data_IF_178701103430
#
_entry.id   IF_178701103430
#
_cell.length_a   1.000
_cell.length_b   1.000
_cell.length_c   1.000
_cell.angle_alpha   90.00
_cell.angle_beta   90.00
_cell.angle_gamma   90.00
#
_symmetry.space_group_name_H-M   'P 1'
#
loop_
_entity.id
_entity.type
_entity.pdbx_description
1 polymer ?
#
# COMPACT_ATOMS: atom_id res chain seq x y z
N UNK A 1 -33.90 -28.20 13.87
CA UNK A 1 -32.65 -29.25 14.77
C UNK A 1 -31.36 -29.63 14.09
N UNK A 2 -31.26 -30.60 12.48
CA UNK A 2 -30.05 -30.65 12.33
C UNK A 2 -29.35 -28.78 11.44
N UNK A 3 -30.28 -28.22 11.28
CA UNK A 3 -29.63 -27.09 10.46
C UNK A 3 -29.40 -25.99 11.61
N UNK A 4 -29.22 -26.17 12.48
CA UNK A 4 -29.10 -24.96 13.77
C UNK A 4 -27.46 -26.01 14.28
N UNK A 5 -27.18 -27.08 14.05
CA UNK A 5 -25.74 -28.20 14.05
C UNK A 5 -25.23 -27.57 13.12
N UNK A 6 -24.98 -26.94 12.35
CA UNK A 6 -24.58 -27.22 11.08
C UNK A 6 -23.77 -25.46 10.67
N UNK A 7 -24.71 -24.24 11.56
CA UNK A 7 -24.52 -23.29 11.88
C UNK A 7 -23.12 -22.74 13.11
N UNK A 8 -23.62 -23.81 14.23
CA UNK A 8 -22.79 -23.85 15.04
C UNK A 8 -20.92 -24.24 14.88
N UNK A 9 -20.92 -24.56 13.67
CA UNK A 9 -19.33 -24.90 13.25
C UNK A 9 -18.36 -24.25 12.54
N UNK A 10 -19.17 -23.29 12.37
CA UNK A 10 -17.97 -22.18 11.18
C UNK A 10 -17.67 -20.91 11.72
N UNK A 11 -17.70 -21.46 12.97
CA UNK A 11 -16.65 -20.61 13.94
C UNK A 11 -15.44 -20.07 14.00
N UNK A 12 -14.54 -20.48 13.81
CA UNK A 12 -13.37 -20.63 13.97
C UNK A 12 -12.15 -19.93 12.37
N UNK A 13 -13.26 -19.82 11.64
CA UNK A 13 -12.21 -18.77 10.48
C UNK A 13 -12.04 -17.13 11.15
N UNK A 14 -11.12 -17.00 10.77
CA UNK A 14 -10.44 -15.66 10.33
C UNK A 14 -9.98 -15.21 9.70
N UNK A 15 -9.87 -13.94 9.08
CA UNK A 15 -9.32 -13.11 7.58
C UNK A 15 -10.04 -13.90 6.44
N UNK A 16 -8.97 -14.82 6.09
CA UNK A 16 -8.68 -15.83 4.88
C UNK A 16 -10.27 -16.97 5.03
N UNK A 17 -10.64 -16.97 6.31
CA UNK A 17 -11.72 -17.69 6.17
C UNK A 17 -12.73 -16.98 6.34
N UNK A 18 -12.92 -15.99 6.65
CA UNK A 18 -14.15 -14.67 6.25
C UNK A 18 -14.15 -14.92 5.00
N UNK A 19 -13.16 -14.27 3.58
CA UNK A 19 -13.04 -14.41 2.60
C UNK A 19 -13.68 -15.25 1.65
N UNK A 20 -13.42 -16.59 2.76
CA UNK A 20 -14.24 -17.58 1.96
C UNK A 20 -15.83 -18.22 2.34
N UNK A 21 -16.04 -17.43 3.28
CA UNK A 21 -17.73 -17.96 3.75
C UNK A 21 -18.37 -16.85 3.13
N UNK A 22 -19.00 -17.48 1.97
CA UNK A 22 -20.66 -17.10 2.48
C UNK A 22 -20.86 -16.62 0.89
N UNK A 23 -22.16 -17.19 -0.13
CA UNK A 23 -22.36 -16.80 -1.13
C UNK A 23 -22.35 -15.36 -1.52
N UNK A 24 -22.30 -14.85 -2.57
CA UNK A 24 -22.64 -13.69 -3.23
C UNK A 24 -21.90 -12.47 -2.77
N UNK A 25 -20.40 -12.37 -3.11
CA UNK A 25 -19.63 -11.68 -2.48
C UNK A 25 -19.43 -10.84 -3.80
N UNK A 26 -19.52 -9.55 -3.69
CA UNK A 26 -18.85 -8.16 -3.80
C UNK A 26 -17.47 -7.90 -3.41
N UNK A 27 -16.86 -8.50 -3.44
CA UNK A 27 -15.55 -8.67 -2.97
C UNK A 27 -14.87 -7.63 -2.36
N UNK A 28 -14.54 -6.64 -1.35
CA UNK A 28 -14.26 -5.41 -0.92
C UNK A 28 -12.77 -5.66 -0.36
N UNK A 29 -11.64 -4.74 -0.74
CA UNK A 29 -10.05 -4.41 -1.09
C UNK A 29 -9.25 -4.70 0.97
N UNK A 30 -8.87 -5.56 0.58
CA UNK A 30 -7.76 -5.67 1.95
C UNK A 30 -6.83 -5.32 2.20
N UNK A 31 -6.54 -4.03 1.02
CA UNK A 31 -5.53 -2.86 1.49
C UNK A 31 -4.26 -3.36 1.12
N UNK A 32 -3.92 -4.81 0.95
CA UNK A 32 -2.72 -5.58 0.77
C UNK A 32 -2.45 -5.24 -1.11
N UNK A 33 -1.32 -4.42 -1.39
CA UNK A 33 -1.06 -4.48 -2.32
C UNK A 33 -0.82 -5.40 -3.93
N UNK A 34 -1.24 -6.49 -3.21
CA UNK A 34 -1.23 -8.15 -3.82
C UNK A 34 -2.68 -8.71 -3.74
N UNK A 35 -3.60 -7.54 -2.87
CA UNK A 35 -4.67 -8.58 -2.96
C UNK A 35 -5.55 -8.91 -3.85
N UNK A 36 -5.96 -8.06 -5.10
CA UNK A 36 -6.51 -8.66 -5.78
C UNK A 36 -5.81 -10.35 -6.64
N UNK A 37 -4.08 -10.82 -6.68
CA UNK A 37 -3.63 -11.54 -7.04
C UNK A 37 -4.16 -12.51 -5.82
N UNK A 38 -3.96 -12.31 -4.40
CA UNK A 38 -4.42 -13.24 -3.17
C UNK A 38 -6.18 -13.47 -3.96
N UNK A 39 -6.84 -12.95 -3.94
CA UNK A 39 -8.47 -12.92 -4.25
C UNK A 39 -8.80 -13.98 -5.52
N UNK A 40 -8.05 -13.41 -7.02
CA UNK A 40 -8.53 -14.35 -7.89
C UNK A 40 -7.46 -15.53 -7.88
N UNK A 41 -6.58 -16.02 -7.26
CA UNK A 41 -6.28 -17.14 -6.66
C UNK A 41 -7.14 -18.06 -5.66
N UNK A 42 -7.67 -17.66 -4.74
CA UNK A 42 -8.64 -17.91 -3.67
C UNK A 42 -9.95 -18.30 -4.49
N UNK A 43 -10.45 -17.39 -5.45
CA UNK A 43 -11.71 -17.58 -5.98
C UNK A 43 -11.94 -19.15 -6.78
N UNK A 44 -10.53 -19.07 -7.45
CA UNK A 44 -10.33 -20.20 -8.28
C UNK A 44 -10.08 -21.43 -7.63
N UNK A 45 -9.33 -21.56 -6.52
CA UNK A 45 -9.17 -22.91 -6.17
C UNK A 45 -10.43 -23.07 -5.26
N UNK A 46 -11.49 -22.11 -4.99
CA UNK A 46 -12.75 -22.85 -3.86
C UNK A 46 -13.53 -23.86 -5.22
N UNK A 47 -13.30 -22.59 -7.08
CA UNK A 47 -14.23 -23.59 -7.49
C UNK A 47 -13.55 -25.27 -7.76
N UNK A 48 -13.13 -25.56 -7.18
CA UNK A 48 -12.68 -26.99 -6.96
C UNK A 48 -13.12 -27.27 -5.70
N UNK A 49 -13.84 -28.68 -5.50
CA UNK A 49 -14.86 -29.00 -4.74
C UNK A 49 -14.05 -29.98 -3.54
N UNK A 50 -13.17 -29.96 -3.72
CA UNK A 50 -12.16 -31.28 -2.61
C UNK A 50 -11.58 -30.07 -2.02
N UNK A 51 -10.67 -28.79 -2.34
CA UNK A 51 -10.12 -27.75 -2.31
C UNK A 51 -10.81 -27.14 -1.24
N UNK A 52 -12.68 -26.52 -2.00
CA UNK A 52 -13.54 -25.88 -0.66
C UNK A 52 -13.97 -26.66 0.45
N UNK A 53 -13.75 -27.47 0.14
CA UNK A 53 -14.30 -28.32 1.62
C UNK A 53 -13.32 -29.00 2.67
N UNK A 54 -11.80 -29.14 2.17
CA UNK A 54 -10.51 -28.60 2.97
C UNK A 54 -10.16 -27.29 3.45
N UNK A 55 -10.99 -26.26 2.95
CA UNK A 55 -10.39 -25.47 3.25
C UNK A 55 -11.54 -24.70 4.24
N UNK A 56 -12.81 -25.09 4.12
CA UNK A 56 -13.89 -24.77 5.21
C UNK A 56 -13.64 -25.94 6.48
N UNK A 57 -13.07 -26.91 6.45
CA UNK A 57 -12.98 -27.87 7.58
C UNK A 57 -11.51 -27.69 8.01
N UNK A 58 -10.43 -27.02 7.84
CA UNK A 58 -9.09 -26.47 8.37
C UNK A 58 -9.30 -25.16 9.73
N UNK A 59 -8.95 -25.58 10.83
CA UNK A 59 -8.04 -24.39 11.47
C UNK A 59 -7.54 -23.14 11.06
N UNK A 60 -7.52 -22.07 11.40
CA UNK A 60 -6.66 -21.12 11.19
C UNK A 60 -4.94 -21.63 11.42
N UNK A 61 -4.95 -21.97 12.38
CA UNK A 61 -3.39 -22.15 12.68
C UNK A 61 -3.34 -23.82 11.99
N UNK A 62 -3.98 -24.47 11.40
CA UNK A 62 -3.70 -25.15 10.40
C UNK A 62 -3.20 -24.55 8.67
N UNK A 63 -4.12 -23.53 8.40
CA UNK A 63 -3.73 -22.97 7.46
C UNK A 63 -2.29 -22.25 7.52
N UNK A 64 -1.80 -21.35 8.77
CA UNK A 64 -0.38 -20.74 9.07
C UNK A 64 0.64 -21.71 8.98
N UNK A 65 0.23 -23.01 9.44
CA UNK A 65 0.96 -24.43 9.25
C UNK A 65 1.31 -24.65 7.97
N UNK A 66 0.60 -24.08 6.55
CA UNK A 66 0.99 -24.97 5.43
C UNK A 66 0.13 -25.89 5.12
N UNK A 67 -0.26 -26.35 5.75
CA UNK A 67 -1.51 -28.03 5.71
C UNK A 67 -2.47 -27.91 4.79
N UNK A 68 -3.11 -26.32 4.71
CA UNK A 68 -3.69 -26.39 3.37
C UNK A 68 -3.31 -26.12 2.24
N UNK A 69 -1.78 -25.32 1.91
CA UNK A 69 -1.24 -25.71 0.88
C UNK A 69 -1.08 -26.83 0.12
N UNK A 70 -0.46 -28.26 0.70
CA UNK A 70 -0.55 -29.32 0.33
C UNK A 70 -1.43 -29.83 -0.24
N UNK A 71 -2.98 -29.50 -0.30
CA UNK A 71 -3.96 -29.48 -0.57
C UNK A 71 -4.24 -29.65 -2.09
N UNK A 72 -3.53 -28.38 -2.59
CA UNK A 72 -3.09 -28.17 -3.74
C UNK A 72 -2.69 -29.43 -4.62
N UNK A 73 -2.18 -30.35 -4.64
CA UNK A 73 -1.38 -31.32 -5.21
C UNK A 73 -2.94 -32.23 -5.39
N UNK A 74 -3.97 -31.98 -4.92
CA UNK A 74 -5.34 -33.07 -5.49
C UNK A 74 -6.21 -32.35 -6.41
N UNK A 75 -6.30 -30.64 -6.59
CA UNK A 75 -6.89 -29.86 -7.14
C UNK A 75 -6.92 -29.79 -8.85
N UNK A 76 -7.91 -30.40 -9.45
CA UNK A 76 -8.03 -30.56 -10.51
C UNK A 76 -7.11 -29.59 -11.55
N UNK A 77 -7.14 -30.31 -12.92
CA UNK A 77 -5.66 -29.75 -14.24
C UNK A 77 -6.33 -28.52 -14.36
N UNK A 78 -7.17 -28.25 -14.62
CA UNK A 78 -7.99 -26.62 -15.15
C UNK A 78 -7.90 -25.36 -13.87
N UNK A 79 -7.88 -26.04 -13.14
CA UNK A 79 -7.79 -25.18 -11.47
C UNK A 79 -6.46 -24.71 -11.76
N UNK A 80 -5.59 -25.78 -11.56
CA UNK A 80 -3.57 -25.46 -11.62
C UNK A 80 -3.27 -24.41 -12.79
N UNK A 81 -3.75 -25.11 -14.02
CA UNK A 81 -3.61 -24.90 -15.25
C UNK A 81 -3.82 -23.24 -15.35
N UNK A 82 -5.21 -22.61 -14.53
CA UNK A 82 -5.42 -21.48 -14.32
C UNK A 82 -4.97 -20.56 -12.73
N UNK A 83 -4.43 -21.13 -12.27
CA UNK A 83 -3.71 -20.80 -10.94
C UNK A 83 -1.90 -20.21 -11.51
N UNK A 84 -1.37 -21.47 -12.80
CA UNK A 84 -0.24 -21.05 -13.44
C UNK A 84 -0.79 -19.91 -14.39
N UNK A 85 -1.49 -19.18 -15.02
CA UNK A 85 -1.67 -17.52 -15.58
C UNK A 85 -1.85 -16.75 -14.98
N UNK A 86 -2.55 -17.19 -13.56
CA UNK A 86 -2.64 -15.85 -12.64
C UNK A 86 -1.69 -15.58 -12.19
N UNK A 87 -0.47 -16.24 -11.66
CA UNK A 87 0.51 -16.15 -11.43
C UNK A 87 1.81 -15.42 -12.11
N UNK A 88 1.85 -15.91 -13.91
CA UNK A 88 2.63 -15.40 -14.13
C UNK A 88 1.90 -14.11 -14.77
N UNK A 89 0.70 -13.72 -14.74
CA UNK A 89 -0.08 -12.47 -15.05
C UNK A 89 0.42 -11.51 -13.70
N UNK A 90 0.80 -11.92 -12.78
CA UNK A 90 1.52 -11.42 -11.14
C UNK A 90 2.79 -10.86 -11.60
N UNK A 91 3.61 -11.89 -11.73
CA UNK A 91 4.51 -11.77 -11.98
C UNK A 91 5.32 -10.28 -13.36
N UNK A 92 4.41 -10.26 -14.18
CA UNK A 92 4.66 -9.52 -15.39
C UNK A 92 4.22 -8.27 -14.78
N UNK A 93 3.13 -8.08 -13.86
CA UNK A 93 2.87 -6.85 -13.42
C UNK A 93 4.07 -6.38 -12.23
N UNK A 94 4.44 -7.45 -11.31
CA UNK A 94 5.84 -6.84 -10.97
C UNK A 94 6.58 -6.50 -11.24
N UNK A 95 6.83 -6.86 -12.83
CA UNK A 95 8.49 -6.43 -13.85
C UNK A 95 8.45 -5.32 -14.45
N UNK A 96 6.83 -4.88 -14.72
CA UNK A 96 6.26 -3.82 -15.08
C UNK A 96 6.49 -2.57 -13.93
N UNK A 97 6.27 -3.23 -12.83
CA UNK A 97 6.21 -2.20 -11.81
C UNK A 97 7.65 -1.37 -11.55
N UNK A 98 8.72 -2.44 -11.39
CA UNK A 98 9.93 -2.74 -11.44
C UNK A 98 10.47 -1.54 -12.37
N UNK A 99 10.35 -1.84 -13.83
CA UNK A 99 10.67 -1.34 -14.59
C UNK A 99 10.08 0.29 -14.74
N UNK A 100 8.91 0.81 -14.45
CA UNK A 100 8.88 2.30 -14.23
C UNK A 100 9.13 2.78 -13.18
N UNK A 101 9.79 1.87 -11.70
CA UNK A 101 10.24 2.54 -11.25
C UNK A 101 11.74 2.95 -11.33
N UNK A 102 12.52 1.91 -12.27
CA UNK A 102 13.90 2.40 -12.60
C UNK A 102 13.81 3.63 -13.51
N UNK A 103 12.72 3.64 -14.38
CA UNK A 103 12.40 4.83 -15.78
C UNK A 103 12.48 6.44 -14.65
N UNK A 104 11.91 6.13 -13.72
CA UNK A 104 11.59 7.58 -12.79
C UNK A 104 13.55 7.58 -11.78
N UNK A 105 13.59 6.73 -11.36
CA UNK A 105 15.05 7.33 -10.79
C UNK A 105 16.45 7.12 -11.71
N UNK A 106 15.83 7.74 -12.95
CA UNK A 106 17.14 8.13 -13.62
C UNK A 106 18.46 7.11 -14.45
N UNK A 107 18.00 6.11 -13.82
CA UNK A 107 19.00 5.29 -14.36
C UNK A 107 19.95 4.81 -15.16
N UNK A 108 21.05 5.40 -15.60
CA UNK A 108 21.86 4.69 -16.96
C UNK A 108 21.63 3.01 -16.54
N UNK A 109 21.72 2.57 -17.60
CA UNK A 109 22.19 1.34 -18.06
C UNK A 109 22.89 0.36 -17.04
N UNK A 110 22.61 0.66 -15.96
CA UNK A 110 22.78 -1.19 -14.94
C UNK A 110 21.69 -1.91 -14.83
N UNK A 111 21.80 -2.98 -15.80
CA UNK A 111 21.41 -4.34 -15.68
C UNK A 111 20.95 -4.61 -14.51
N UNK A 112 19.90 -3.71 -13.47
CA UNK A 112 19.61 -4.75 -12.36
C UNK A 112 19.19 -5.37 -12.81
N UNK A 113 19.33 -6.73 -12.27
CA UNK A 113 18.94 -8.52 -11.95
C UNK A 113 17.81 -7.85 -11.97
N UNK A 114 15.97 -7.79 -12.73
CA UNK A 114 14.99 -8.13 -12.24
C UNK A 114 14.66 -9.22 -11.40
N UNK A 115 15.23 -10.10 -11.46
CA UNK A 115 15.01 -11.57 -10.65
C UNK A 115 15.68 -11.48 -9.29
N UNK A 116 16.65 -10.17 -9.00
CA UNK A 116 16.97 -9.87 -7.41
C UNK A 116 16.21 -8.54 -6.73
N UNK A 117 15.50 -7.58 -7.64
CA UNK A 117 14.43 -7.35 -7.45
C UNK A 117 13.30 -7.62 -7.23
N UNK A 118 12.61 -9.13 -7.61
CA UNK A 118 11.26 -9.58 -7.46
C UNK A 118 11.71 -10.79 -6.38
N UNK A 119 12.63 -10.32 -5.21
CA UNK A 119 13.14 -11.09 -4.45
C UNK A 119 12.81 -10.22 -3.21
N UNK A 120 11.70 -8.78 -3.25
CA UNK A 120 11.24 -8.34 -2.12
C UNK A 120 10.04 -8.25 -2.32
N UNK A 121 9.66 -9.51 -3.43
CA UNK A 121 8.14 -9.84 -3.28
C UNK A 121 7.89 -11.16 -2.67
N UNK A 122 7.83 -10.85 -0.86
CA UNK A 122 7.88 -12.42 -0.69
C UNK A 122 6.73 -13.32 -0.67
N UNK A 123 5.48 -12.90 -1.23
CA UNK A 123 4.19 -13.63 -1.39
C UNK A 123 4.33 -14.40 -2.67
N UNK A 124 5.49 -14.49 -3.41
CA UNK A 124 5.76 -15.58 -4.24
C UNK A 124 7.09 -15.98 -5.03
N UNK A 125 6.91 -17.24 -5.11
CA UNK A 125 7.98 -18.04 -5.44
C UNK A 125 8.61 -17.35 -7.01
N UNK A 126 9.74 -16.19 -6.83
CA UNK A 126 10.35 -15.81 -8.15
C UNK A 126 11.36 -17.03 -8.40
N UNK A 127 11.77 -18.09 -8.16
CA UNK A 127 12.88 -18.82 -9.16
C UNK A 127 11.79 -19.55 -9.63
N UNK A 128 10.44 -19.88 -10.08
CA UNK A 128 9.79 -21.04 -10.77
C UNK A 128 8.87 -19.64 -11.21
N UNK A 129 8.50 -18.73 -12.18
CA UNK A 129 7.77 -17.87 -12.55
C UNK A 129 6.78 -18.36 -13.16
N UNK A 130 6.62 -19.96 -13.79
CA UNK A 130 5.35 -20.13 -14.70
C UNK A 130 4.72 -20.96 -14.26
N UNK A 131 4.61 -21.66 -12.93
CA UNK A 131 3.57 -22.52 -12.70
C UNK A 131 3.96 -22.58 -11.26
N UNK A 132 2.38 -22.38 -10.87
CA UNK A 132 1.80 -22.07 -9.08
C UNK A 132 2.31 -23.13 -8.77
N UNK A 133 2.70 -23.48 -7.44
CA UNK A 133 3.25 -24.87 -6.71
C UNK A 133 2.63 -24.74 -5.40
N UNK A 134 2.90 -26.01 -4.35
CA UNK A 134 2.43 -25.81 -3.05
C UNK A 134 3.37 -24.60 -2.54
N UNK A 135 4.48 -24.65 -2.89
CA UNK A 135 5.46 -23.44 -2.22
C UNK A 135 4.70 -21.82 -2.04
N UNK A 136 4.32 -21.81 -3.56
CA UNK A 136 3.65 -20.41 -3.93
C UNK A 136 2.70 -20.00 -3.27
N UNK A 137 1.38 -21.08 -2.61
CA UNK A 137 0.47 -20.58 -1.78
C UNK A 137 0.16 -20.96 -0.43
N UNK A 138 1.37 -21.79 0.31
CA UNK A 138 1.90 -21.48 1.52
C UNK A 138 2.74 -20.12 1.44
N UNK A 139 3.25 -19.43 0.68
CA UNK A 139 3.95 -17.70 0.87
C UNK A 139 2.76 -16.95 0.97
N UNK A 140 2.24 -17.49 -0.69
CA UNK A 140 0.96 -16.34 -0.76
C UNK A 140 0.11 -16.02 0.85
N UNK A 141 0.00 -17.64 1.23
CA UNK A 141 -1.03 -17.43 2.46
C UNK A 141 -0.18 -16.32 4.22
N UNK A 142 0.91 -17.06 4.19
CA UNK A 142 1.72 -16.56 5.30
C UNK A 142 2.20 -15.35 4.72
N UNK A 143 2.12 -14.48 4.06
CA UNK A 143 2.20 -13.00 3.25
C UNK A 143 1.33 -11.92 3.84
N UNK A 144 -0.01 -12.84 3.47
CA UNK A 144 -1.18 -12.46 3.13
C UNK A 144 -1.61 -12.22 5.27
N UNK A 145 -1.23 -13.36 5.99
CA UNK A 145 -1.75 -13.35 7.35
C UNK A 145 -0.67 -12.88 7.76
N UNK A 146 0.78 -12.17 7.64
CA UNK A 146 2.04 -11.45 8.63
C UNK A 146 1.24 -10.33 8.22
N UNK A 147 0.82 -9.88 6.88
CA UNK A 147 0.94 -8.63 6.55
C UNK A 147 -0.53 -7.92 6.75
N UNK A 148 -1.52 -9.15 6.98
CA UNK A 148 -2.83 -8.35 7.27
C UNK A 148 -2.70 -8.02 9.35
N UNK A 149 -2.05 -9.22 9.96
CA UNK A 149 -1.76 -8.99 10.88
C UNK A 149 -0.59 -7.83 11.77
N UNK A 150 -0.26 -7.20 10.45
CA UNK A 150 0.85 -6.38 10.97
C UNK A 150 0.90 -4.73 10.02
N UNK A 151 -0.77 -5.01 9.18
CA UNK A 151 -1.13 -3.80 8.81
C UNK A 151 -1.54 -2.58 9.29
N UNK A 152 -2.40 -2.50 10.38
CA UNK A 152 -2.54 -1.15 11.27
C UNK A 152 -1.28 -0.85 12.35
N UNK A 153 -0.26 -1.80 12.17
CA UNK A 153 0.80 -1.38 12.61
C UNK A 153 2.08 -0.75 12.15
N UNK A 154 1.79 -1.28 10.63
CA UNK A 154 2.49 -0.58 9.58
C UNK A 154 2.07 1.02 9.09
N UNK A 155 0.71 1.29 9.45
CA UNK A 155 -0.35 2.22 9.25
C UNK A 155 0.45 3.52 10.38
N UNK A 156 0.51 2.86 11.62
CA UNK A 156 0.72 3.53 12.75
C UNK A 156 2.29 4.07 12.88
N UNK A 157 3.01 3.63 11.97
CA UNK A 157 4.27 3.65 12.30
C UNK A 157 4.69 4.96 10.51
N UNK A 158 3.46 4.46 10.04
CA UNK A 158 3.80 5.35 8.75
C UNK A 158 3.23 6.67 9.19
N UNK A 159 2.04 6.88 10.05
CA UNK A 159 1.63 8.31 10.07
C UNK A 159 2.08 8.81 11.12
N UNK A 160 3.60 7.55 12.31
CA UNK A 160 4.29 8.84 13.43
C UNK A 160 5.48 9.49 12.14
N UNK A 161 5.88 8.86 11.40
CA UNK A 161 7.10 9.50 10.12
C UNK A 161 6.50 10.15 9.58
N UNK A 162 5.21 10.24 9.42
CA UNK A 162 4.24 11.70 8.56
C UNK A 162 4.50 12.88 9.39
N UNK A 163 3.80 12.53 10.77
CA UNK A 163 3.56 13.63 12.16
C UNK A 163 4.95 14.13 12.69
N UNK A 164 6.05 12.99 12.42
CA UNK A 164 7.91 13.74 12.48
C UNK A 164 8.48 14.37 11.67
N UNK A 165 7.66 14.05 10.17
CA UNK A 165 8.62 14.88 9.45
C UNK A 165 7.69 16.00 8.93
N UNK A 166 6.63 15.99 9.23
CA UNK A 166 5.90 17.55 9.78
C UNK A 166 5.74 18.80 10.51
N UNK A 167 6.58 17.93 11.42
CA UNK A 167 7.19 18.71 12.42
C UNK A 167 8.61 18.92 12.63
N UNK A 168 9.71 18.00 11.85
CA UNK A 168 11.11 18.92 11.36
C UNK A 168 10.67 19.82 10.22
N UNK A 169 10.15 19.64 9.22
CA UNK A 169 10.03 20.83 8.90
C UNK A 169 9.28 22.04 9.11
N UNK A 170 8.88 22.14 10.07
CA UNK A 170 7.82 22.94 10.59
C UNK A 170 9.71 23.73 11.66
N UNK A 171 10.17 22.71 12.51
CA UNK A 171 11.65 23.58 13.09
C UNK A 171 12.81 23.92 12.09
N UNK A 172 12.99 23.27 11.07
CA UNK A 172 13.82 23.67 9.62
C UNK A 172 13.34 25.28 9.55
N UNK A 173 11.45 25.12 9.13
CA UNK A 173 11.12 26.74 8.62
C UNK A 173 11.45 27.30 9.79
N UNK A 174 11.43 27.26 11.00
CA UNK A 174 11.61 28.17 12.09
C UNK A 174 13.00 28.87 12.25
N UNK A 175 13.93 27.40 11.93
CA UNK A 175 15.62 28.43 11.80
C UNK A 175 15.81 29.17 10.77
N UNK A 176 14.89 29.38 10.15
CA UNK A 176 15.82 30.19 8.77
C UNK A 176 15.04 31.53 8.51
N UNK A 177 13.87 31.81 10.00
CA UNK A 177 13.02 33.25 10.31
C UNK A 177 13.76 33.84 11.19
N UNK A 178 13.48 35.11 11.35
CA UNK A 178 14.56 36.22 12.50
C UNK A 178 13.62 35.98 13.89
N UNK A 179 13.65 37.21 14.41
CA UNK A 179 12.93 36.56 15.73
C UNK A 179 11.45 36.94 15.91
N UNK A 180 10.94 37.80 15.05
CA UNK A 180 9.80 38.76 14.90
C UNK A 180 9.05 37.91 13.81
N UNK A 181 9.37 37.16 12.99
CA UNK A 181 9.03 36.32 11.81
C UNK A 181 8.65 35.01 12.77
N UNK A 182 9.68 34.51 13.72
CA UNK A 182 9.40 33.20 14.80
C UNK A 182 8.25 33.33 15.39
N UNK A 183 8.06 34.34 16.15
CA UNK A 183 7.27 34.62 16.68
C UNK A 183 5.99 34.80 16.40
N UNK A 184 5.86 35.25 14.55
CA UNK A 184 4.45 35.23 14.43
C UNK A 184 3.61 33.98 13.85
N UNK A 185 5.18 32.77 13.65
CA UNK A 185 4.77 31.82 12.98
C UNK A 185 4.12 30.89 14.04
N UNK A 186 5.03 30.93 15.14
CA UNK A 186 4.59 30.48 17.10
C UNK A 186 3.00 30.93 17.11
N UNK A 187 3.10 31.83 16.87
CA UNK A 187 1.30 32.47 17.11
C UNK A 187 0.24 32.16 16.35
N UNK A 188 0.49 31.94 14.93
CA UNK A 188 -0.25 31.22 13.95
C UNK A 188 -0.20 29.78 14.02
N UNK A 189 0.60 29.07 14.55
CA UNK A 189 0.49 27.57 14.88
C UNK A 189 -0.31 27.68 15.82
N UNK A 190 -0.39 28.24 17.14
CA UNK A 190 -0.75 27.87 18.40
C UNK A 190 -2.40 28.34 18.18
N UNK A 191 -2.57 29.70 17.17
CA UNK A 191 -3.73 30.09 16.77
C UNK A 191 -4.75 28.60 16.45
N UNK A 192 -3.96 28.15 15.09
CA UNK A 192 -4.70 26.45 14.09
C UNK A 192 -4.90 25.57 15.24
N UNK A 193 -3.98 25.29 15.74
CA UNK A 193 -4.34 24.18 17.01
C UNK A 193 -5.67 24.67 18.11
N UNK A 194 -5.74 26.13 18.36
CA UNK A 194 -6.85 26.49 19.20
C UNK A 194 -7.89 26.03 18.16
N UNK A 195 -7.94 27.10 16.61
CA UNK A 195 -9.12 25.89 16.09
C UNK A 195 -9.22 24.96 15.63
N UNK A 196 -8.76 23.85 15.29
CA UNK A 196 -8.89 22.75 15.63
C UNK A 196 -9.39 22.07 16.76
N UNK A 197 -8.92 21.92 17.64
CA UNK A 197 -9.39 21.94 19.36
C UNK A 197 -11.06 22.82 19.34
N UNK A 198 -11.33 23.11 18.79
CA UNK A 198 -12.71 24.26 18.97
C UNK A 198 -14.18 23.27 18.60
N UNK A 199 -13.72 21.53 18.42
CA UNK A 199 -15.03 21.48 17.30
C UNK A 199 -15.92 20.88 18.72
N UNK A 200 -17.42 20.20 18.10
CA UNK A 200 -18.38 19.63 18.75
C UNK A 200 -18.11 18.52 19.79
N UNK A 201 -18.51 18.37 20.50
CA UNK A 201 -17.91 16.81 21.61
C UNK A 201 -18.02 15.46 20.53
N UNK A 202 -17.15 14.80 20.10
CA UNK A 202 -16.85 13.35 19.06
C UNK A 202 -17.24 12.49 20.67
N UNK A 203 -18.49 11.86 20.51
CA UNK A 203 -18.51 10.50 20.82
C UNK A 203 -17.69 9.50 20.63
N UNK A 204 -18.11 8.55 21.80
CA UNK A 204 -16.92 7.36 21.82
C UNK A 204 -17.46 6.54 20.53
N UNK A 205 -16.15 5.83 19.73
CA UNK A 205 -16.53 5.19 19.18
C UNK A 205 -17.54 3.74 19.24
N UNK A 206 -18.82 3.20 18.54
CA UNK A 206 -19.22 2.19 18.64
C UNK A 206 -20.06 2.33 20.28
N UNK A 207 -20.46 3.55 20.74
CA UNK A 207 -21.36 3.71 22.11
C UNK A 207 -22.88 4.17 20.89
N UNK A 208 -23.37 3.93 22.22
CA UNK A 208 -24.82 4.60 21.67
C UNK A 208 -25.34 5.43 21.41
N UNK A 209 -24.57 6.65 21.86
CA UNK A 209 -24.76 8.47 21.41
C UNK A 209 -24.35 8.32 19.83
N UNK A 210 -22.88 7.66 19.44
CA UNK A 210 -23.01 7.57 18.33
C UNK A 210 -23.43 6.90 17.18
N UNK A 211 -24.05 5.60 17.69
CA UNK A 211 -25.01 5.03 16.61
C UNK A 211 -26.17 5.29 16.59
N UNK A 212 -26.57 6.00 17.97
CA UNK A 212 -28.02 6.89 17.46
C UNK A 212 -27.57 8.55 16.45
N UNK A 213 -26.89 8.71 16.96
CA UNK A 213 -26.75 9.80 15.68
C UNK A 213 -26.07 9.96 14.16
N UNK A 214 -25.65 8.47 13.76
CA UNK A 214 -26.00 8.29 12.53
C UNK A 214 -27.07 7.49 12.40
N UNK A 215 -28.06 6.88 13.43
CA UNK A 215 -29.22 6.51 12.90
C UNK A 215 -29.94 7.69 12.50
N UNK A 216 -30.06 8.35 13.15
CA UNK A 216 -30.62 10.51 12.57
C UNK A 216 -30.37 11.20 11.90
N UNK A 217 -29.23 11.28 11.56
CA UNK A 217 -28.30 11.89 10.48
C UNK A 217 -28.08 11.12 9.23
N UNK A 218 -27.89 10.44 9.51
CA UNK A 218 -27.45 9.14 7.97
C UNK A 218 -28.46 8.59 7.05
N UNK A 219 -29.33 7.99 8.64
CA UNK A 219 -30.81 6.82 8.03
C UNK A 219 -32.12 7.53 7.98
N UNK A 220 -31.91 8.88 8.69
CA UNK A 220 -33.19 10.20 9.22
C UNK A 220 -34.15 9.50 9.94
N UNK A 221 -33.75 8.45 10.58
CA UNK A 221 -34.93 7.36 11.67
C UNK A 221 -35.22 8.34 13.01
N UNK A 222 -36.13 8.30 13.42
CA UNK A 222 -36.10 9.16 14.95
C UNK A 222 -35.27 8.41 15.95
N UNK A 223 -34.56 8.90 16.78
CA UNK A 223 -33.47 8.35 17.62
C UNK A 223 -34.02 7.47 19.09
N UNK A 224 -35.64 7.71 18.94
CA UNK A 224 -35.82 7.13 20.12
C UNK A 224 -36.87 5.90 19.97
N UNK A 225 -36.74 5.30 18.51
CA UNK A 225 -36.97 4.22 17.85
C UNK A 225 -35.24 3.48 17.91
N UNK A 226 -34.60 3.97 17.83
CA UNK A 226 -33.45 2.94 17.67
C UNK A 226 -33.31 1.73 18.26
N UNK A 227 -33.09 0.72 17.42
CA UNK A 227 -33.17 -1.16 17.68
C UNK A 227 -31.58 -1.46 16.92
N UNK A 228 -30.97 -1.75 17.63
CA UNK A 228 -29.67 -2.34 17.32
C UNK A 228 -29.74 -3.56 15.86
N UNK A 229 -30.71 -4.03 16.24
CA UNK A 229 -30.58 -5.23 15.36
C UNK A 229 -31.11 -4.68 14.01
N UNK A 230 -31.90 -3.61 13.53
CA UNK A 230 -32.45 -2.98 12.71
C UNK A 230 -31.39 -2.13 12.25
N UNK A 231 -30.27 -1.33 13.26
CA UNK A 231 -29.15 -0.42 12.74
C UNK A 231 -28.19 -1.51 12.16
N UNK A 232 -27.72 -2.15 12.55
CA UNK A 232 -26.99 -3.76 11.38
C UNK A 232 -27.68 -3.41 10.41
N UNK A 233 -28.90 -4.36 10.30
CA UNK A 233 -29.15 -4.97 8.85
C UNK A 233 -29.16 -3.33 8.11
N UNK A 234 -29.39 -2.14 8.56
CA UNK A 234 -29.29 -1.37 7.41
C UNK A 234 -27.91 -0.63 7.22
N UNK A 235 -26.80 -1.18 8.02
CA UNK A 235 -25.58 -0.80 7.31
C UNK A 235 -24.64 -1.70 7.14
N UNK A 236 -25.48 -2.97 7.04
CA UNK A 236 -24.70 -4.14 6.15
C UNK A 236 -25.19 -3.92 4.86
N UNK A 237 -23.72 -3.59 4.06
CA UNK A 237 -24.79 -2.87 3.12
C UNK A 237 -24.30 -3.91 1.87
N UNK A 238 -23.53 -5.33 2.02
CA UNK A 238 -23.22 -6.10 1.02
C UNK A 238 -24.34 -7.38 1.11
N UNK A 239 -25.33 -7.27 2.76
CA UNK A 239 -25.53 -8.27 3.37
C UNK A 239 -25.36 -9.41 3.62
N UNK A 240 -24.30 -9.73 4.16
CA UNK A 240 -23.70 -10.97 4.44
C UNK A 240 -24.12 -11.61 6.20
N UNK A 241 -23.91 -10.39 6.88
CA UNK A 241 -24.63 -10.36 8.14
C UNK A 241 -23.66 -10.26 9.12
N UNK A 242 -22.39 -10.11 8.46
CA UNK A 242 -21.34 -9.36 9.16
C UNK A 242 -21.31 -7.46 9.03
N UNK A 243 -20.54 -7.10 10.09
CA UNK A 243 -19.78 -5.81 9.99
C UNK A 243 -18.31 -6.08 9.75
N UNK A 244 -17.94 -5.52 8.48
CA UNK A 244 -16.55 -5.24 8.14
C UNK A 244 -15.88 -4.12 8.39
N UNK A 245 -14.37 -4.10 8.24
CA UNK A 245 -13.66 -2.82 8.74
C UNK A 245 -14.74 -1.66 8.06
N UNK A 246 -14.73 -1.89 7.09
CA UNK A 246 -14.63 -0.86 5.89
C UNK A 246 -16.09 -0.15 6.19
N UNK A 247 -17.22 -1.45 6.34
CA UNK A 247 -18.52 -1.19 7.06
C UNK A 247 -18.37 -0.16 8.44
N UNK A 248 -17.13 -0.59 9.34
CA UNK A 248 -17.30 0.31 10.45
C UNK A 248 -17.10 1.34 10.33
N UNK A 249 -15.84 1.94 10.34
CA UNK A 249 -15.16 2.96 9.27
C UNK A 249 -16.05 3.99 8.69
N UNK A 250 -17.27 3.75 8.15
CA UNK A 250 -18.22 4.28 7.43
C UNK A 250 -18.60 5.18 8.78
N UNK A 251 -19.70 4.06 9.30
CA UNK A 251 -19.93 4.63 10.94
C UNK A 251 -19.77 5.73 11.67
N UNK A 252 -17.75 5.81 11.66
CA UNK A 252 -17.39 7.07 12.25
C UNK A 252 -16.89 8.47 11.00
N UNK A 253 -17.66 8.43 9.89
CA UNK A 253 -17.54 9.31 8.52
C UNK A 253 -17.94 10.63 9.79
N UNK A 254 -19.67 10.91 10.16
CA UNK A 254 -20.20 11.63 10.95
C UNK A 254 -19.56 11.68 12.16
N UNK A 255 -18.88 11.19 13.06
CA UNK A 255 -18.24 12.05 14.40
C UNK A 255 -16.89 12.48 13.59
N UNK A 256 -15.92 11.96 12.78
CA UNK A 256 -14.74 12.92 12.53
C UNK A 256 -15.06 14.30 11.56
N UNK A 257 -16.16 13.72 10.45
CA UNK A 257 -16.59 15.58 10.16
C UNK A 257 -16.79 16.71 10.91
N UNK A 258 -17.37 16.27 12.28
CA UNK A 258 -17.41 16.99 13.76
C UNK A 258 -16.05 17.67 13.78
N UNK A 259 -15.06 17.45 13.50
CA UNK A 259 -13.23 17.98 14.13
C UNK A 259 -13.00 18.43 12.36
N UNK A 260 -13.12 17.70 11.74
CA UNK A 260 -12.22 17.35 10.48
C UNK A 260 -12.82 18.34 9.12
N UNK A 261 -12.41 19.11 8.91
CA UNK A 261 -12.93 19.88 7.38
C UNK A 261 -12.02 19.88 6.05
N UNK A 262 -12.10 19.14 5.47
CA UNK A 262 -11.00 19.20 4.01
C UNK A 262 -11.38 20.96 3.76
N UNK A 263 -11.92 21.68 3.73
CA UNK A 263 -11.61 23.31 3.52
C UNK A 263 -10.82 24.15 4.41
N UNK A 264 -11.01 23.86 5.50
CA UNK A 264 -10.14 24.41 6.81
C UNK A 264 -8.31 24.13 6.57
N UNK A 265 -7.95 24.93 6.90
CA UNK A 265 -6.48 25.19 6.63
C UNK A 265 -5.87 24.00 7.97
N UNK A 266 -6.30 24.22 9.54
CA UNK A 266 -5.72 23.48 10.47
C UNK A 266 -5.98 21.85 10.16
N UNK A 267 -7.01 21.94 9.45
CA UNK A 267 -7.72 20.14 9.29
C UNK A 267 -6.79 19.25 8.54
N UNK A 268 -6.17 18.40 9.16
CA UNK A 268 -5.37 17.23 8.33
C UNK A 268 -5.96 16.21 8.05
N UNK A 269 -6.45 16.07 7.04
CA UNK A 269 -7.12 15.28 6.44
C UNK A 269 -6.24 13.35 6.60
N UNK A 270 -5.03 13.49 6.63
CA UNK A 270 -4.26 12.53 6.93
C UNK A 270 -4.16 11.89 8.42
N UNK A 271 -4.05 13.11 9.51
CA UNK A 271 -4.87 12.85 10.65
C UNK A 271 -6.42 12.50 10.98
N UNK A 272 -7.31 12.83 10.08
CA UNK A 272 -8.50 12.39 10.27
C UNK A 272 -8.88 10.79 9.49
N UNK A 273 -7.85 10.09 8.95
CA UNK A 273 -7.98 9.02 8.61
C UNK A 273 -7.08 8.10 9.26
N UNK A 274 -6.26 8.28 10.00
CA UNK A 274 -5.51 7.73 11.07
C UNK A 274 -6.32 7.81 12.53
N UNK A 275 -7.11 8.93 12.72
CA UNK A 275 -8.65 8.60 13.67
C UNK A 275 -9.43 7.41 13.62
N UNK A 276 -9.92 7.68 12.12
CA UNK A 276 -10.81 6.61 11.66
C UNK A 276 -10.04 5.41 12.36
N UNK A 277 -8.88 4.96 11.73
CA UNK A 277 -8.50 3.69 11.77
C UNK A 277 -8.45 3.31 13.45
N UNK A 278 -8.16 4.40 14.16
CA UNK A 278 -7.70 4.08 15.86
C UNK A 278 -9.28 4.07 15.94
N UNK A 279 -9.95 4.79 16.03
CA UNK A 279 -11.78 4.28 16.32
C UNK A 279 -12.32 2.71 15.72
N UNK A 280 -11.30 2.34 14.35
CA UNK A 280 -12.30 1.48 14.04
C UNK A 280 -11.26 -0.01 14.78
N UNK A 281 -10.07 0.03 15.39
CA UNK A 281 -9.41 -0.34 15.96
C UNK A 281 -10.01 -0.73 17.15
N UNK A 282 -10.38 -0.10 17.79
CA UNK A 282 -11.24 0.45 19.09
C UNK A 282 -12.23 -0.33 18.96
N UNK A 283 -12.90 -0.23 18.44
CA UNK A 283 -14.39 -0.80 18.01
C UNK A 283 -14.01 -2.76 18.01
N UNK A 284 -13.47 -3.05 17.22
CA UNK A 284 -13.06 -4.23 16.79
C UNK A 284 -12.33 -5.36 17.84
N UNK A 285 -11.26 -4.26 18.64
CA UNK A 285 -10.73 -4.82 19.67
C UNK A 285 -11.89 -5.21 20.83
N UNK A 286 -13.11 -4.43 21.07
CA UNK A 286 -14.06 -4.77 21.79
C UNK A 286 -14.71 -5.51 22.03
N UNK A 287 -15.24 -5.71 20.31
CA UNK A 287 -16.66 -6.21 20.14
C UNK A 287 -16.89 -7.71 19.30
N UNK A 288 -15.14 -7.67 18.35
CA UNK A 288 -14.76 -8.42 17.57
C UNK A 288 -14.03 -9.80 18.61
N UNK A 289 -14.77 -10.85 19.28
CA UNK A 289 -14.45 -11.49 20.29
C UNK A 289 -13.65 -13.14 19.75
N UNK A 290 -13.96 -13.17 18.67
CA UNK A 290 -13.38 -14.34 17.85
C UNK A 290 -12.11 -14.06 17.08
N UNK A 291 -11.60 -12.78 17.17
CA UNK A 291 -10.78 -12.02 16.00
C UNK A 291 -10.93 -12.50 14.18
N UNK A 292 -12.38 -12.73 14.11
CA UNK A 292 -12.06 -12.76 12.64
C UNK A 292 -12.18 -11.56 12.05
N UNK A 293 -11.97 -10.44 12.25
CA UNK A 293 -12.21 -9.28 11.73
C UNK A 293 -13.10 -8.78 11.16
N UNK A 294 -14.41 -9.94 11.67
CA UNK A 294 -15.83 -9.36 11.59
C UNK A 294 -16.58 -9.01 12.33
N UNK A 295 -17.70 -8.77 12.35
CA UNK A 295 -18.54 -8.30 13.68
C UNK A 295 -19.66 -8.74 13.45
N UNK A 296 -20.35 -10.16 13.40
CA UNK A 296 -21.22 -10.82 13.96
C UNK A 296 -22.14 -9.91 14.65
N UNK A 297 -23.57 -10.12 13.95
CA UNK A 297 -24.88 -9.55 14.70
C UNK A 297 -25.22 -9.99 15.92
N UNK A 298 -24.60 -11.28 16.49
CA UNK A 298 -24.59 -11.93 17.99
C UNK A 298 -23.20 -11.33 18.65
N UNK A 299 -21.93 -11.14 18.29
CA UNK A 299 -21.23 -9.95 18.64
C UNK A 299 -21.46 -8.61 19.29
N UNK A 300 -22.31 -7.59 17.96
CA UNK A 300 -22.40 -6.75 18.41
C UNK A 300 -23.69 -6.43 19.35
N UNK A 301 -24.75 -7.18 19.08
CA UNK A 301 -25.89 -7.35 20.22
C UNK A 301 -26.01 -7.80 21.81
N UNK A 302 -24.23 -8.08 21.96
CA UNK A 302 -23.61 -8.67 23.20
C UNK A 302 -22.95 -7.35 23.58
N UNK A 303 -22.28 -6.55 22.57
CA UNK A 303 -21.54 -5.34 22.78
C UNK A 303 -22.89 -3.99 23.04
N UNK A 304 -23.85 -4.05 22.72
CA UNK A 304 -24.70 -3.44 22.94
C UNK A 304 -25.25 -3.15 24.61
N UNK A 305 -25.11 -4.43 25.00
CA UNK A 305 -25.39 -4.51 26.21
C UNK A 305 -24.18 -4.41 27.17
N UNK A 306 -23.41 -4.41 27.05
CA UNK A 306 -22.15 -4.09 27.91
C UNK A 306 -22.10 -2.45 28.72
N UNK A 307 -21.65 -2.13 29.53
CA UNK A 307 -22.15 -0.76 30.35
C UNK A 307 -21.30 0.40 29.55
N UNK A 308 -19.68 -0.43 28.41
CA UNK A 308 -19.09 0.51 27.71
C UNK A 308 -20.03 1.28 26.86
N UNK A 309 -21.15 0.37 26.40
CA UNK A 309 -22.25 0.68 25.19
C UNK A 309 -22.99 2.36 25.66
N UNK A 310 -23.26 2.11 26.81
CA UNK A 310 -24.22 3.12 27.61
C UNK A 310 -23.58 4.49 28.38
N UNK A 311 -22.29 4.03 28.86
CA UNK A 311 -21.94 4.92 29.71
C UNK A 311 -20.51 4.60 29.01
N UNK A 312 -20.11 5.56 28.09
CA UNK A 312 -18.70 5.16 27.44
C UNK A 312 -17.77 6.06 28.26
N UNK A 313 -16.63 5.82 28.03
CA UNK A 313 -15.44 7.31 28.24
C UNK A 313 -15.62 7.60 27.35
N UNK A 314 -14.81 9.33 27.87
CA UNK A 314 -14.77 10.07 26.64
C UNK A 314 -13.50 9.82 26.20
N UNK A 315 -14.01 10.22 24.42
CA UNK A 315 -12.80 9.82 23.68
C UNK A 315 -11.44 10.85 23.22
N UNK A 316 -10.65 10.38 23.37
CA UNK A 316 -9.15 11.29 23.46
C UNK A 316 -8.50 11.26 21.70
N UNK A 317 -9.20 11.91 20.99
CA UNK A 317 -8.54 12.59 19.90
C UNK A 317 -7.30 12.31 19.62
N UNK A 318 -6.42 12.73 18.39
CA UNK A 318 -5.19 12.49 18.16
C UNK A 318 -4.56 13.77 18.72
N UNK A 319 -4.85 14.71 18.71
CA UNK A 319 -4.72 16.25 19.29
C UNK A 319 -3.98 15.92 20.92
N UNK A 320 -4.69 15.09 21.47
CA UNK A 320 -4.33 15.08 22.95
C UNK A 320 -3.34 13.66 23.64
N UNK A 321 -3.14 13.05 22.64
CA UNK A 321 -2.11 11.56 22.63
C UNK A 321 -1.44 11.91 21.38
N UNK A 322 -0.27 12.32 21.37
CA UNK A 322 0.73 12.60 20.71
C UNK A 322 1.86 11.17 19.95
N UNK A 323 1.25 10.90 18.63
CA UNK A 323 2.03 9.69 18.05
C UNK A 323 3.29 9.53 18.10
N UNK A 324 4.01 10.48 18.83
CA UNK A 324 6.11 10.23 19.34
C UNK A 324 6.44 11.30 20.43
N UNK A 325 7.15 10.43 20.88
CA UNK A 325 8.02 11.46 22.10
C UNK A 325 9.54 11.98 21.00
N UNK A 326 9.81 13.39 22.44
CA UNK A 326 10.57 13.65 21.80
C UNK A 326 12.20 13.07 21.64
N UNK A 327 12.34 11.79 22.61
CA UNK A 327 13.67 11.14 22.09
C UNK A 327 13.22 10.53 20.81
N UNK A 328 12.06 9.94 19.82
CA UNK A 328 12.01 9.10 18.75
C UNK A 328 12.07 10.82 17.83
N UNK A 329 11.53 11.77 17.81
CA UNK A 329 12.09 12.91 16.68
C UNK A 329 13.33 13.41 16.87
N UNK A 330 14.39 13.24 17.89
CA UNK A 330 15.99 13.51 17.91
C UNK A 330 16.45 12.14 17.37
N UNK A 331 16.14 11.25 17.56
CA UNK A 331 16.12 9.97 16.70
C UNK A 331 16.19 10.11 14.88
N UNK A 332 15.25 10.55 14.93
CA UNK A 332 14.30 10.62 13.32
C UNK A 332 15.04 12.14 12.55
N UNK A 333 15.28 12.66 13.49
CA UNK A 333 16.61 14.10 12.82
C UNK A 333 17.86 13.77 12.79
N UNK A 334 18.50 13.02 13.93
CA UNK A 334 19.49 12.59 13.80
C UNK A 334 19.60 11.24 12.33
N UNK A 335 18.87 10.61 11.77
CA UNK A 335 18.53 9.76 10.99
C UNK A 335 18.54 10.91 9.67
N UNK A 336 17.26 11.55 9.19
CA UNK A 336 17.38 12.55 8.20
C UNK A 336 18.75 12.98 7.96
N UNK A 337 19.32 13.46 9.14
CA UNK A 337 20.81 14.60 8.69
C UNK A 337 21.97 13.59 8.60
N UNK A 338 21.60 12.25 8.71
CA UNK A 338 22.44 11.22 7.85
C UNK A 338 22.58 10.94 6.69
N UNK A 339 20.90 11.03 6.08
CA UNK A 339 20.71 10.49 4.90
C UNK A 339 21.16 11.74 4.28
N UNK A 340 20.83 12.89 4.46
CA UNK A 340 20.85 14.05 3.61
C UNK A 340 22.54 14.31 3.32
N UNK A 341 23.26 13.89 4.26
CA UNK A 341 24.77 13.60 4.03
C UNK A 341 25.53 12.63 3.04
N UNK A 342 24.94 11.46 3.47
CA UNK A 342 24.66 10.35 1.76
C UNK A 342 24.30 10.88 0.77
N UNK A 343 23.45 11.49 0.65
CA UNK A 343 22.79 11.79 -0.56
C UNK A 343 23.67 13.13 -1.18
N UNK A 344 23.80 14.04 -0.41
CA UNK A 344 25.05 15.31 -1.13
C UNK A 344 26.25 14.39 -1.61
N UNK A 345 27.06 13.28 -0.41
CA UNK A 345 27.77 12.21 -1.03
C UNK A 345 28.21 11.69 -2.29
N UNK A 346 26.82 11.27 -2.37
CA UNK A 346 26.69 10.55 -3.45
C UNK A 346 26.66 11.24 -4.90
N UNK A 347 25.96 12.37 -4.51
CA UNK A 347 25.31 13.70 -5.75
C UNK A 347 26.56 14.32 -6.17
N UNK A 348 28.07 14.68 -5.34
CA UNK A 348 29.08 15.14 -5.67
C UNK A 348 30.12 14.01 -6.33
N UNK A 349 29.67 12.48 -6.26
CA UNK A 349 30.74 11.42 -6.93
C UNK A 349 29.52 11.50 -7.92
N UNK A 350 28.88 11.78 -7.95
CA UNK A 350 28.08 11.57 -9.75
C UNK A 350 28.10 12.71 -10.45
N UNK A 351 28.28 13.79 -9.98
CA UNK A 351 29.16 15.53 -10.58
C UNK A 351 30.23 15.08 -10.85
N UNK A 352 31.62 14.78 -10.39
CA UNK A 352 32.31 14.40 -10.60
C UNK A 352 32.63 13.12 -11.65
N UNK A 353 31.77 12.04 -11.82
CA UNK A 353 31.55 11.20 -13.01
C UNK A 353 30.76 11.65 -14.28
N UNK A 354 29.78 12.46 -14.18
CA UNK A 354 29.54 13.62 -15.15
C UNK A 354 30.32 14.21 -15.97
N UNK A 355 31.46 14.59 -14.96
CA UNK A 355 32.60 16.05 -15.55
C UNK A 355 33.37 14.49 -16.21
N UNK A 356 33.75 13.41 -15.79
CA UNK A 356 34.82 12.99 -16.48
C UNK A 356 34.36 12.13 -17.68
N UNK A 357 32.98 11.80 -17.53
CA UNK A 357 32.19 11.38 -19.18
C UNK A 357 32.43 12.12 -20.53
N UNK A 358 32.28 13.35 -19.58
CA UNK A 358 32.24 14.91 -20.79
C UNK A 358 33.82 15.20 -21.26
N UNK A 359 34.39 14.89 -20.24
CA UNK A 359 36.05 14.64 -20.33
C UNK A 359 36.77 13.45 -22.12
N UNK A 360 35.91 12.42 -21.40
CA UNK A 360 35.82 10.74 -22.31
C UNK A 360 35.41 11.36 -23.96
N UNK A 361 34.25 12.09 -23.81
CA UNK A 361 33.46 12.22 -24.86
C UNK A 361 34.39 13.70 -25.70
N UNK A 362 34.69 14.63 -25.28
CA UNK A 362 35.51 15.28 -26.21
C UNK A 362 37.07 15.06 -26.57
N UNK A 363 37.37 13.97 -25.59
CA UNK A 363 38.90 12.91 -26.86
C UNK A 363 38.32 12.18 -27.39
N UNK A 364 37.07 11.76 -27.45
CA UNK A 364 36.65 10.64 -28.55
C UNK A 364 36.23 11.37 -29.57
N UNK A 365 35.92 12.40 -29.88
CA UNK A 365 34.89 13.39 -30.62
C UNK A 365 36.63 13.68 -31.58
N UNK A 366 37.35 14.74 -30.36
CA UNK A 366 38.95 15.12 -31.24
C UNK A 366 39.54 14.23 -31.80
N UNK A 367 39.34 12.70 -31.49
CA UNK A 367 39.66 11.06 -32.12
C UNK A 367 39.42 10.75 -33.57
N UNK A 368 37.86 11.12 -33.31
CA UNK A 368 37.05 10.68 -34.31
C UNK A 368 37.13 12.15 -35.60
N UNK A 369 37.65 12.87 -35.21
CA UNK A 369 37.99 13.91 -35.99
C UNK A 369 39.37 13.69 -36.85
N UNK A 370 40.40 13.51 -36.00
CA UNK A 370 41.87 13.07 -36.97
C UNK A 370 41.68 12.16 -37.41
N UNK A 371 40.93 11.33 -37.11
CA UNK A 371 40.51 9.79 -37.85
C UNK A 371 40.13 10.26 -39.05
N UNK A 372 39.04 11.18 -39.66
CA UNK A 372 38.38 12.07 -40.49
C UNK A 372 39.23 12.29 -41.43
N UNK A 373 40.13 13.27 -41.20
CA UNK A 373 41.18 13.87 -41.82
C UNK A 373 42.47 12.73 -42.11
N UNK A 374 42.73 11.70 -41.76
CA UNK A 374 43.51 10.95 -41.97
C UNK A 374 42.37 9.88 -43.26
N UNK A 375 41.64 9.93 -43.04
CA UNK A 375 40.80 9.09 -44.07
C UNK A 375 40.51 10.33 -45.77
N UNK A 376 40.65 11.31 -45.49
CA UNK A 376 40.38 12.21 -46.66
C UNK A 376 41.66 12.39 -47.47
N UNK A 377 42.72 12.36 -46.23
CA UNK A 377 43.94 12.60 -46.66
C UNK A 377 44.39 11.29 -47.34
N UNK A 378 44.34 10.07 -46.83
CA UNK A 378 44.48 8.99 -48.25
C UNK A 378 43.51 9.03 -48.89
N UNK A 379 42.37 9.24 -49.15
CA UNK A 379 41.61 8.60 -50.64
C UNK A 379 42.05 10.14 -51.17
N UNK A 380 42.58 11.25 -51.04
CA UNK A 380 43.26 12.03 -51.54
C UNK A 380 44.38 11.14 -52.44
N UNK A 381 45.61 11.18 -51.61
CA UNK A 381 46.55 10.23 -52.19
C UNK A 381 46.39 8.90 -52.97
N UNK A 382 45.23 8.27 -52.93
CA UNK A 382 44.85 7.04 -53.83
C UNK A 382 44.30 8.09 -55.07
N UNK A 383 43.87 8.87 -55.27
CA UNK A 383 42.94 9.82 -56.49
C UNK A 383 44.48 10.12 -57.09
N UNK A 384 45.43 10.66 -56.45
CA UNK A 384 46.58 10.66 -57.37
C UNK A 384 47.98 9.83 -58.01
N UNK A 385 47.65 8.70 -57.27
CA UNK A 385 48.21 7.83 -57.88
C UNK A 385 47.58 6.52 -58.77
N UNK A 386 46.49 6.99 -59.50
CA UNK A 386 45.87 6.34 -60.83
C UNK A 386 45.91 6.90 -61.91
N UNK A 387 46.99 6.02 -62.16
CA UNK A 387 47.49 6.78 -63.77
C UNK A 387 46.09 6.20 -64.77
N UNK A 388 45.74 7.32 -65.50
CA UNK A 388 44.52 6.87 -66.40
C UNK A 388 45.18 5.81 -67.85
N UNK A 389 44.41 4.86 -67.99
CA UNK A 389 44.86 4.25 -69.69
C UNK A 389 44.98 5.08 -70.57
N UNK A 390 46.14 5.10 -71.29
CA UNK A 390 46.47 5.15 -72.32
C UNK A 390 45.91 5.12 -73.95
N UNK A 391 44.98 5.90 -73.82
CA UNK A 391 43.98 5.76 -75.46
C UNK A 391 44.61 6.69 -76.46
N UNK A 392 44.74 6.38 -78.14
CA UNK A 392 45.48 6.72 -78.77
C UNK A 392 44.90 7.99 -79.45
N UNK A 393 45.25 9.00 -80.01
CA UNK A 393 45.30 10.33 -80.65
C UNK A 393 45.53 9.63 -81.90
N UNK A 394 43.84 9.71 -82.52
CA UNK A 394 43.52 10.01 -83.77
C UNK A 394 43.61 11.07 -84.51
N UNK A 395 44.28 11.38 -85.27
CA UNK A 395 44.58 12.68 -86.13
C UNK A 395 43.50 12.35 -86.48
N UNK A 396 42.24 13.56 -86.86
CA UNK A 396 41.64 14.52 -88.48
C UNK A 396 41.82 16.02 -88.82
N UNK A 397 42.28 15.68 -89.81
CA UNK A 397 42.80 16.71 -91.04
C UNK A 397 41.93 17.93 -91.35
N UNK A 398 42.07 18.86 -91.64
CA UNK A 398 41.42 20.03 -92.20
C UNK A 398 42.26 21.17 -92.69
N UNK A 399 42.14 21.03 -94.26
CA UNK A 399 42.67 21.20 -95.14
C UNK A 399 44.37 21.52 -95.80
#
# INVERSE_FOLDING_TARGET
AMRSLLLCKSQSCGLIGSLVLKRGFTHQDTGLHYDRYLREVIDFLEKDQHFREKLHNTDMEDIKQGKLAKELDFVSHHVRTKLDELKRQEVSRLRALIKAKQDIEGGKDMMMDHQALLKQFEYLNHNNPHTFEVEDLDRLIKSATNDLENYDKERHEEFKRYEMMKEHERREHLKTLDEDGRKKEEEHHEELKKKHADHPKVNHPGSQDQLKEVWEEADGLDPEDFDPKTFFSLHDTNGDGYFDEQELESLFTKELEKVYDPANEEDDMVEMEEERLRMREHVMNEVDTNKDRLVSLDEFLIATKKKEFLEPESWETLEQNQAYTEEEMREFEEHLAREEKDLNQKTLDLQKQKEELERQQEQLNAQKLELQQAVEHMARLKTQNAEPPAEHKGEQIYL
#
